data_IF_588376434180
#
_entry.id   IF_588376434180
#
_cell.length_a   1.000
_cell.length_b   1.000
_cell.length_c   1.000
_cell.angle_alpha   90.00
_cell.angle_beta   90.00
_cell.angle_gamma   90.00
#
_symmetry.space_group_name_H-M   'P 1'
#
loop_
_entity.id
_entity.type
_entity.pdbx_description
1 polymer ?
#
# COMPACT_ATOMS: atom_id res chain seq x y z
N UNK A 1 -51.38 17.03 8.27
CA UNK A 1 -50.14 16.20 7.99
C UNK A 1 -49.26 17.21 7.92
N UNK A 2 -48.12 16.86 9.20
CA UNK A 2 -46.82 17.12 8.55
C UNK A 2 -45.82 16.20 8.25
N UNK A 3 -45.38 16.33 7.50
CA UNK A 3 -44.30 14.63 6.75
C UNK A 3 -42.70 14.90 7.44
N UNK A 4 -42.55 13.70 8.11
CA UNK A 4 -41.60 13.21 8.54
C UNK A 4 -40.75 13.31 7.73
N UNK A 5 -39.49 14.23 8.00
CA UNK A 5 -38.34 14.74 7.45
C UNK A 5 -37.39 13.85 7.44
N UNK A 6 -36.36 12.79 7.02
CA UNK A 6 -35.71 11.65 7.62
C UNK A 6 -34.35 12.46 7.75
N UNK A 7 -34.30 12.51 9.29
CA UNK A 7 -32.74 12.62 9.46
C UNK A 7 -31.41 13.19 8.86
N UNK A 8 -30.54 13.80 8.91
CA UNK A 8 -29.44 13.96 7.86
C UNK A 8 -28.42 12.69 8.33
N UNK A 9 -27.68 12.08 7.47
CA UNK A 9 -27.07 10.66 7.26
C UNK A 9 -26.31 10.54 8.09
N UNK A 10 -25.58 9.87 8.40
CA UNK A 10 -24.55 8.69 9.55
C UNK A 10 -22.99 9.61 9.35
N UNK A 11 -22.86 10.56 10.66
CA UNK A 11 -21.80 10.93 10.68
C UNK A 11 -20.46 10.17 10.49
N UNK A 12 -19.60 10.56 9.93
CA UNK A 12 -18.13 10.23 9.94
C UNK A 12 -17.85 10.29 11.24
N UNK A 13 -17.88 9.00 11.85
CA UNK A 13 -16.44 9.32 13.07
C UNK A 13 -15.87 9.58 12.91
N UNK A 14 -15.37 10.64 13.89
CA UNK A 14 -13.83 11.21 13.98
C UNK A 14 -12.63 10.82 14.33
N UNK A 15 -11.52 10.66 13.62
CA UNK A 15 -10.93 9.15 13.81
C UNK A 15 -10.44 9.23 14.97
N UNK A 16 -10.04 8.15 16.09
CA UNK A 16 -9.39 8.49 17.55
C UNK A 16 -8.08 9.32 17.16
N UNK A 17 -7.18 9.99 18.33
CA UNK A 17 -5.86 10.49 17.64
C UNK A 17 -4.73 9.46 17.16
N UNK A 18 -4.86 8.28 17.90
CA UNK A 18 -3.78 7.02 18.06
C UNK A 18 -4.15 6.74 16.12
N UNK A 19 -5.96 6.90 15.84
CA UNK A 19 -5.65 6.70 14.30
C UNK A 19 -5.35 7.46 13.37
N UNK A 20 -5.22 8.64 13.45
CA UNK A 20 -4.74 10.08 13.06
C UNK A 20 -3.41 10.33 12.69
N UNK A 21 -2.72 9.49 14.30
CA UNK A 21 -1.30 9.45 14.43
C UNK A 21 -0.60 8.18 13.00
N UNK A 22 -1.57 7.45 13.70
CA UNK A 22 -1.01 6.01 12.37
C UNK A 22 -1.19 6.47 10.84
N UNK A 23 -2.24 6.98 10.72
CA UNK A 23 -2.65 7.32 8.94
C UNK A 23 -1.72 8.83 8.92
N UNK A 24 -1.08 9.53 9.66
CA UNK A 24 0.13 10.46 9.32
C UNK A 24 1.44 9.40 9.20
N UNK A 25 1.70 8.14 10.24
CA UNK A 25 3.00 8.13 10.11
C UNK A 25 2.69 7.21 8.49
N UNK A 26 2.07 6.51 8.17
CA UNK A 26 1.50 5.80 6.56
C UNK A 26 2.24 6.60 5.62
N UNK A 27 1.02 7.85 5.86
CA UNK A 27 1.46 9.06 4.78
C UNK A 27 2.69 9.49 4.32
N UNK A 28 3.80 9.86 5.51
CA UNK A 28 5.17 10.42 5.60
C UNK A 28 6.17 9.12 4.94
N UNK A 29 5.17 7.88 5.73
CA UNK A 29 6.44 6.92 4.92
C UNK A 29 6.23 6.28 4.03
N UNK A 30 4.76 6.47 2.72
CA UNK A 30 4.81 6.49 1.73
C UNK A 30 5.39 7.89 1.00
N UNK A 31 5.42 8.89 1.37
CA UNK A 31 5.75 9.92 1.03
C UNK A 31 7.57 10.50 0.83
N UNK A 32 7.99 9.34 1.79
CA UNK A 32 10.05 9.45 2.16
C UNK A 32 10.37 8.58 0.60
N UNK A 33 9.56 7.55 0.34
CA UNK A 33 10.45 6.93 -1.25
C UNK A 33 9.84 8.11 -2.34
N UNK A 34 10.98 8.84 -3.50
CA UNK A 34 10.95 9.21 -4.28
C UNK A 34 9.56 8.78 -5.52
N UNK A 35 9.92 7.77 -5.48
CA UNK A 35 9.90 6.58 -6.94
C UNK A 35 8.30 6.65 -6.38
N UNK A 36 7.40 6.43 -5.11
CA UNK A 36 6.27 6.46 -4.59
C UNK A 36 5.41 7.57 -5.19
N UNK A 37 6.15 9.26 -4.97
CA UNK A 37 5.51 10.19 -5.39
C UNK A 37 5.34 10.48 -7.02
N UNK A 38 6.99 9.90 -7.89
CA UNK A 38 6.33 10.06 -8.44
C UNK A 38 5.49 8.73 -9.77
N UNK A 39 5.15 7.78 -9.04
CA UNK A 39 4.08 7.45 -9.55
C UNK A 39 2.93 7.70 -9.26
N UNK A 40 2.90 8.55 -7.92
CA UNK A 40 1.47 9.26 -7.13
C UNK A 40 0.62 7.90 -6.60
N UNK A 41 1.83 7.00 -5.68
CA UNK A 41 0.61 5.47 -5.26
C UNK A 41 0.66 6.27 -3.91
N UNK A 42 -0.51 5.94 -3.22
CA UNK A 42 -1.23 6.13 -2.34
C UNK A 42 -1.52 4.41 -1.05
N UNK A 43 -1.71 4.78 -0.10
CA UNK A 43 -2.02 3.81 1.24
C UNK A 43 -3.81 3.90 2.05
N UNK A 44 -4.27 3.57 1.75
CA UNK A 44 -5.70 3.25 2.56
C UNK A 44 -5.28 1.66 3.99
N UNK A 45 -5.85 2.48 4.94
CA UNK A 45 -5.83 1.61 6.22
C UNK A 45 -7.39 1.05 6.51
N UNK A 46 -7.26 0.30 7.05
CA UNK A 46 -9.08 -0.23 7.30
C UNK A 46 -8.15 -0.76 8.14
N UNK A 47 -8.97 -1.07 9.71
CA UNK A 47 -7.70 -2.18 10.50
C UNK A 47 -6.35 -1.90 10.67
N UNK A 48 -6.08 -3.28 10.78
CA UNK A 48 -4.28 -3.97 9.81
C UNK A 48 -4.48 -4.03 8.55
N UNK A 49 -5.41 -3.71 7.68
CA UNK A 49 -5.45 -4.17 6.34
C UNK A 49 -4.50 -2.73 5.51
N UNK A 50 -3.66 -2.92 5.02
CA UNK A 50 -3.53 -2.40 4.19
C UNK A 50 -3.64 -2.96 2.82
N UNK A 51 -4.06 -1.19 1.76
CA UNK A 51 -4.30 -1.27 0.47
C UNK A 51 -3.52 -0.41 -0.23
N UNK A 52 -2.98 -0.74 -0.99
CA UNK A 52 -2.38 -0.11 -2.08
C UNK A 52 -3.03 0.89 -3.46
N UNK A 53 -2.89 2.18 -3.49
CA UNK A 53 -3.75 3.05 -4.46
C UNK A 53 -3.08 3.30 -5.65
N UNK A 54 -2.85 3.47 -6.71
CA UNK A 54 -2.35 3.67 -7.53
C UNK A 54 -3.66 4.66 -8.97
N UNK A 55 -3.69 5.64 -8.47
CA UNK A 55 -3.89 6.89 -9.43
C UNK A 55 -4.11 6.59 -10.86
N UNK A 56 -5.02 6.59 -11.41
CA UNK A 56 -4.75 6.57 -12.82
C UNK A 56 -4.20 8.11 -13.24
N UNK A 57 -3.20 8.07 -14.65
CA UNK A 57 -2.83 9.05 -14.94
C UNK A 57 -2.41 8.54 -16.38
N UNK A 58 -2.72 9.78 -17.84
CA UNK A 58 -2.20 9.20 -19.19
C UNK A 58 -0.53 8.38 -19.27
N UNK A 59 0.61 9.28 -18.36
CA UNK A 59 1.63 8.71 -18.52
C UNK A 59 1.89 7.22 -17.97
N UNK A 60 0.77 6.53 -17.27
CA UNK A 60 0.57 5.01 -17.21
C UNK A 60 0.65 4.46 -18.19
N UNK A 61 0.08 4.20 -19.79
CA UNK A 61 -0.15 3.97 -20.67
C UNK A 61 0.95 3.70 -21.34
N UNK A 62 1.13 1.87 -21.52
CA UNK A 62 1.99 1.35 -22.24
C UNK A 62 1.76 1.27 -23.73
N UNK A 63 0.24 1.15 -23.58
CA UNK A 63 -0.26 0.59 -25.53
C UNK A 63 -1.15 1.47 -25.56
N UNK A 64 -1.11 2.49 -26.23
CA UNK A 64 -1.79 3.56 -26.51
C UNK A 64 -2.76 3.20 -27.51
N UNK A 65 -2.95 2.08 -28.88
CA UNK A 65 -3.85 1.46 -29.35
C UNK A 65 -5.26 0.73 -28.94
N UNK A 66 -4.69 0.04 -27.58
CA UNK A 66 -5.34 -0.85 -26.32
C UNK A 66 -4.93 -0.36 -25.65
N UNK A 67 -6.04 1.03 -25.12
CA UNK A 67 -5.31 1.71 -24.01
C UNK A 67 -5.15 0.85 -22.77
N UNK A 68 -3.90 0.52 -21.87
CA UNK A 68 -3.43 -0.58 -21.04
C UNK A 68 -2.32 0.37 -20.88
N UNK A 69 -2.45 -0.39 -19.09
CA UNK A 69 -1.32 0.24 -18.02
C UNK A 69 -0.37 -0.11 -18.03
N UNK A 70 0.88 0.45 -18.71
CA UNK A 70 1.99 0.04 -18.68
C UNK A 70 2.27 -1.55 -17.78
N UNK A 71 3.13 -2.51 -18.00
CA UNK A 71 3.44 -3.91 -17.33
C UNK A 71 4.60 -3.64 -16.24
N UNK A 72 5.10 -2.58 -16.58
CA UNK A 72 6.31 -2.08 -15.71
C UNK A 72 5.62 -0.90 -14.47
N UNK A 73 5.08 -0.61 -14.54
CA UNK A 73 4.01 0.42 -13.73
C UNK A 73 3.45 -0.44 -12.67
N UNK A 74 2.59 -1.66 -13.23
CA UNK A 74 2.17 -2.50 -12.77
C UNK A 74 3.29 -3.75 -11.52
N UNK A 75 4.02 -3.72 -12.60
CA UNK A 75 4.89 -4.62 -11.56
C UNK A 75 5.26 -3.80 -10.67
N UNK A 76 6.10 -2.47 -10.85
CA UNK A 76 6.42 -1.61 -10.06
C UNK A 76 5.66 -1.25 -8.18
N UNK A 77 3.96 -0.85 -9.34
CA UNK A 77 3.16 -0.75 -8.19
C UNK A 77 2.87 -2.19 -6.85
N UNK A 78 2.60 -3.28 -8.00
CA UNK A 78 3.18 -4.71 -7.18
C UNK A 78 4.10 -4.61 -5.79
N UNK A 79 5.44 -4.43 -6.25
CA UNK A 79 6.20 -4.42 -5.56
C UNK A 79 6.62 -3.28 -4.30
N UNK A 80 6.21 -1.84 -4.93
CA UNK A 80 5.86 -1.06 -4.08
C UNK A 80 5.01 -1.84 -2.86
N UNK A 81 3.61 -1.91 -3.37
CA UNK A 81 2.63 -2.47 -1.99
C UNK A 81 3.33 -3.56 -1.18
N UNK A 82 4.10 -5.24 -1.51
CA UNK A 82 5.34 -5.82 -0.90
C UNK A 82 5.97 -5.14 0.19
N UNK A 83 6.72 -3.88 -0.41
CA UNK A 83 7.52 -3.62 0.25
C UNK A 83 7.03 -2.40 1.40
N UNK A 84 6.02 -1.75 1.01
CA UNK A 84 5.23 -0.79 1.94
C UNK A 84 4.08 -1.89 3.11
N UNK A 85 3.91 -2.66 2.48
CA UNK A 85 3.62 -3.83 3.84
C UNK A 85 4.41 -4.11 4.35
N UNK A 86 5.65 -4.58 4.40
CA UNK A 86 6.70 -5.10 5.21
C UNK A 86 7.42 -3.72 6.16
N UNK A 87 7.69 -2.33 5.67
CA UNK A 87 8.01 -1.13 6.19
C UNK A 87 6.80 -1.13 7.64
N UNK A 88 5.49 -1.00 6.78
CA UNK A 88 4.36 -0.62 7.55
C UNK A 88 4.35 -1.37 8.87
N UNK A 89 4.68 -2.57 8.34
CA UNK A 89 4.64 -3.77 9.97
C UNK A 89 5.36 -3.45 10.93
N UNK A 90 6.64 -2.82 10.48
CA UNK A 90 7.92 -2.58 11.42
C UNK A 90 7.43 -1.17 12.09
N UNK A 91 7.05 0.04 11.68
CA UNK A 91 6.72 0.88 11.93
C UNK A 91 5.63 0.84 12.84
N UNK A 92 4.63 0.00 12.07
CA UNK A 92 3.28 -0.25 13.60
C UNK A 92 4.03 -0.68 14.54
N UNK A 93 4.46 -1.77 14.67
CA UNK A 93 5.42 -2.16 15.87
C UNK A 93 5.87 -1.23 16.63
N UNK A 94 7.21 -0.54 15.66
CA UNK A 94 7.39 0.80 17.04
C UNK A 94 6.41 1.64 17.00
N UNK A 95 5.36 2.25 16.86
CA UNK A 95 4.37 2.66 17.26
C UNK A 95 3.90 2.19 18.24
N UNK A 96 3.52 0.81 18.67
CA UNK A 96 2.74 0.21 19.54
C UNK A 96 3.99 0.41 20.80
N UNK A 97 5.24 -0.21 20.27
CA UNK A 97 6.23 0.32 21.55
C UNK A 97 6.29 1.12 22.61
N UNK A 98 5.62 2.32 22.17
CA UNK A 98 5.90 3.62 22.49
C UNK A 98 7.15 4.66 22.78
N UNK A 99 7.15 5.41 23.97
CA UNK A 99 8.65 5.48 24.38
C UNK A 99 9.05 6.54 23.12
N UNK A 100 10.13 6.26 23.31
CA UNK A 100 11.80 6.65 22.08
C UNK A 100 11.26 6.12 20.35
N UNK A 101 11.08 4.39 20.82
CA UNK A 101 10.44 4.04 19.20
C UNK A 101 9.68 4.94 17.99
N UNK A 102 8.10 5.10 18.88
CA UNK A 102 7.13 5.98 18.56
C UNK A 102 7.45 7.38 18.19
N UNK A 103 8.67 8.19 18.99
CA UNK A 103 8.53 9.72 19.01
C UNK A 103 9.52 9.77 17.94
N UNK A 104 10.50 8.71 17.14
CA UNK A 104 11.37 8.72 16.21
C UNK A 104 10.55 8.40 14.84
N UNK A 105 9.35 7.54 14.93
CA UNK A 105 8.48 7.53 13.97
C UNK A 105 7.80 8.49 13.76
N UNK A 106 7.27 9.64 15.24
CA UNK A 106 6.60 10.60 14.93
C UNK A 106 7.65 11.79 14.00
N UNK A 107 8.85 11.75 14.27
CA UNK A 107 9.76 12.67 13.75
C UNK A 107 10.32 12.21 12.35
N UNK A 108 9.77 11.34 11.85
CA UNK A 108 10.21 11.09 10.13
C UNK A 108 10.92 9.99 10.00
N UNK A 109 11.86 9.66 11.20
CA UNK A 109 12.85 8.63 11.18
C UNK A 109 12.22 7.22 11.51
N UNK A 110 12.26 6.70 10.34
CA UNK A 110 11.77 5.02 9.93
C UNK A 110 12.92 4.51 9.47
N UNK A 111 12.33 2.60 10.01
CA UNK A 111 13.56 1.76 9.93
C UNK A 111 13.71 2.11 8.57
N UNK A 112 15.55 1.11 8.21
CA UNK A 112 15.59 0.78 7.11
C UNK A 112 14.46 -0.08 6.31
N UNK A 113 14.39 0.06 4.71
CA UNK A 113 13.44 -0.53 4.10
C UNK A 113 13.62 -1.91 3.62
N UNK A 114 12.66 -3.14 4.04
CA UNK A 114 13.34 -4.51 2.80
C UNK A 114 14.00 -4.05 1.59
N UNK A 115 14.56 -5.11 1.23
CA UNK A 115 15.21 -5.31 -0.29
C UNK A 115 14.55 -6.44 -1.12
N UNK A 116 14.23 -6.24 -2.24
CA UNK A 116 13.57 -7.38 -3.02
C UNK A 116 14.70 -7.89 -3.96
N UNK A 117 15.15 -9.19 -3.04
CA UNK A 117 15.45 -10.07 -3.66
C UNK A 117 15.52 -10.81 -4.77
N UNK A 118 13.99 -11.16 -5.00
CA UNK A 118 13.64 -11.99 -5.94
C UNK A 118 11.90 -11.93 -6.44
N UNK A 119 11.40 -11.40 -7.57
CA UNK A 119 9.88 -11.55 -7.71
C UNK A 119 9.51 -11.95 -9.09
N UNK A 120 8.46 -13.13 -9.16
CA UNK A 120 7.52 -13.08 -9.57
C UNK A 120 6.54 -12.68 -10.32
N UNK A 121 6.11 -11.97 -11.86
CA UNK A 121 4.82 -11.13 -11.78
C UNK A 121 4.34 -12.39 -13.00
N UNK A 122 2.60 -12.37 -12.24
CA UNK A 122 1.93 -12.87 -13.35
C UNK A 122 0.45 -11.67 -13.96
N UNK A 123 0.79 -11.06 -15.43
CA UNK A 123 -0.10 -10.84 -15.84
C UNK A 123 -1.19 -11.26 -16.18
N UNK A 124 -2.53 -11.37 -15.87
CA UNK A 124 -3.85 -12.06 -15.87
C UNK A 124 -4.58 -11.72 -16.38
N UNK A 125 -4.63 -10.02 -16.82
CA UNK A 125 -5.62 -9.25 -17.20
C UNK A 125 -5.05 -7.69 -17.91
N UNK A 126 -5.58 -7.49 -18.91
CA UNK A 126 -5.34 -5.47 -19.19
C UNK A 126 -5.21 -4.98 -18.10
N UNK A 127 -4.81 -3.78 -17.36
CA UNK A 127 -4.94 -2.99 -16.59
C UNK A 127 -5.73 -2.08 -17.36
N UNK A 128 -6.90 -1.38 -17.56
CA UNK A 128 -7.77 -0.17 -18.00
C UNK A 128 -7.19 0.99 -17.48
N UNK A 129 -7.42 2.53 -18.42
CA UNK A 129 -6.90 3.42 -17.66
C UNK A 129 -7.62 3.95 -16.62
N UNK A 130 -7.30 3.21 -15.21
CA UNK A 130 -8.33 3.79 -14.20
C UNK A 130 -7.64 3.42 -13.23
N UNK A 131 -8.07 4.06 -11.69
CA UNK A 131 -7.36 3.41 -10.50
C UNK A 131 -7.11 1.77 -10.50
N UNK A 132 -5.65 1.96 -10.21
CA UNK A 132 -5.97 0.28 -9.30
C UNK A 132 -5.21 0.49 -8.09
N UNK A 133 -5.88 -0.73 -7.56
CA UNK A 133 -5.76 -0.97 -6.12
C UNK A 133 -4.92 -2.22 -6.14
N UNK A 134 -3.97 -2.64 -4.61
CA UNK A 134 -3.00 -4.01 -4.69
C UNK A 134 -3.43 -3.95 -3.14
N UNK A 135 -3.39 -5.25 -2.80
CA UNK A 135 -2.86 -5.73 -1.68
C UNK A 135 -2.13 -6.60 -1.02
N UNK A 136 -1.17 -7.06 -0.14
CA UNK A 136 0.13 -7.86 0.09
C UNK A 136 -0.67 -8.56 1.38
N UNK A 137 -0.05 -9.92 0.87
CA UNK A 137 -0.65 -11.11 1.99
C UNK A 137 1.49 -11.25 2.62
N UNK A 138 1.51 -11.35 4.03
CA UNK A 138 2.55 -12.18 4.03
C UNK A 138 2.53 -13.32 4.29
N UNK A 139 3.14 -14.16 3.52
CA UNK A 139 2.88 -15.80 3.87
C UNK A 139 4.52 -16.42 4.43
N UNK A 140 5.20 -15.84 4.61
CA UNK A 140 6.18 -16.32 5.49
C UNK A 140 7.05 -14.97 5.88
N UNK A 141 7.18 -14.88 7.03
CA UNK A 141 8.22 -14.00 7.59
C UNK A 141 8.93 -14.70 8.70
N UNK A 142 10.17 -14.91 8.03
CA UNK A 142 11.64 -15.05 8.68
C UNK A 142 12.49 -13.96 9.25
N UNK A 143 13.23 -14.28 10.41
CA UNK A 143 14.41 -13.25 10.75
C UNK A 143 14.64 -12.25 10.07
N UNK A 144 15.75 -12.81 8.44
CA UNK A 144 16.28 -12.62 7.24
C UNK A 144 15.30 -12.14 5.95
N UNK A 145 14.47 -13.11 6.20
CA UNK A 145 13.95 -13.16 4.76
C UNK A 145 12.16 -13.50 4.73
N UNK A 146 11.09 -12.36 3.91
CA UNK A 146 10.17 -12.50 4.23
C UNK A 146 9.42 -12.52 2.30
N UNK A 147 8.33 -13.96 3.05
CA UNK A 147 7.80 -14.03 1.42
C UNK A 147 6.17 -13.72 1.60
N UNK A 148 5.91 -13.07 0.20
CA UNK A 148 4.91 -12.23 0.02
C UNK A 148 4.29 -12.72 -1.21
N UNK A 149 2.94 -12.61 -1.24
CA UNK A 149 1.64 -12.40 -2.53
C UNK A 149 1.02 -11.52 -2.17
N UNK A 150 1.49 -10.86 -3.80
CA UNK A 150 0.24 -8.92 -4.08
C UNK A 150 -0.34 -10.07 -4.95
N UNK A 151 -1.54 -8.92 -4.68
CA UNK A 151 -2.88 -8.51 -6.06
C UNK A 151 -2.95 -7.54 -6.46
N UNK A 152 -3.15 -7.49 -7.83
CA UNK A 152 -4.04 -5.61 -8.35
C UNK A 152 -4.93 -6.69 -8.77
N UNK A 153 -5.71 -5.51 -8.41
CA UNK A 153 -7.32 -5.72 -9.43
C UNK A 153 -7.50 -3.74 -9.20
N UNK A 154 -8.85 -3.77 -10.17
CA UNK A 154 -9.95 -2.57 -10.45
C UNK A 154 -11.16 -2.45 -10.10
N UNK A 155 -12.08 -3.71 -10.71
CA UNK A 155 -13.56 -3.24 -10.00
C UNK A 155 -13.35 -4.19 -8.43
N UNK A 156 -12.84 -5.60 -9.02
CA UNK A 156 -13.34 -6.43 -7.67
C UNK A 156 -11.87 -7.40 -7.57
N UNK A 157 -11.39 -7.50 -6.43
CA UNK A 157 -10.51 -8.12 -6.07
C UNK A 157 -10.15 -9.51 -6.40
N UNK A 158 -11.70 -9.94 -6.66
CA UNK A 158 -12.07 -11.72 -6.86
C UNK A 158 -11.72 -11.69 -8.62
N UNK A 159 -11.13 -10.65 -9.50
CA UNK A 159 -10.41 -10.53 -10.72
C UNK A 159 -9.23 -9.99 -10.90
N UNK A 160 -8.48 -10.27 -10.20
CA UNK A 160 -6.73 -9.81 -10.35
C UNK A 160 -6.65 -9.72 -11.61
N UNK A 161 -5.89 -7.97 -11.91
CA UNK A 161 -5.45 -8.23 -13.00
C UNK A 161 -4.11 -8.50 -12.87
N UNK A 162 -3.52 -8.68 -12.59
CA UNK A 162 -2.03 -9.42 -12.66
C UNK A 162 -1.66 -9.30 -10.23
N UNK A 163 -0.67 -10.61 -10.52
CA UNK A 163 -0.17 -10.99 -9.03
C UNK A 163 1.58 -11.33 -9.20
N UNK A 164 1.70 -10.93 -7.98
CA UNK A 164 3.00 -11.07 -7.69
C UNK A 164 3.47 -12.10 -6.38
N UNK A 165 4.30 -12.62 -6.75
CA UNK A 165 4.95 -13.65 -5.57
C UNK A 165 6.79 -12.86 -5.49
N UNK A 166 7.05 -12.82 -4.28
CA UNK A 166 8.37 -12.02 -3.91
C UNK A 166 8.74 -12.85 -2.74
N UNK A 167 10.34 -12.29 -2.62
CA UNK A 167 11.07 -12.72 -1.54
C UNK A 167 12.04 -10.97 -1.32
N UNK A 168 11.55 -11.12 0.09
CA UNK A 168 12.46 -9.93 0.16
C UNK A 168 13.46 -10.15 1.60
N UNK A 169 14.34 -8.94 1.59
CA UNK A 169 15.56 -9.30 2.92
C UNK A 169 14.93 -8.41 3.62
N UNK A 170 14.82 -8.79 4.99
CA UNK A 170 14.51 -7.94 5.82
C UNK A 170 15.39 -6.96 6.35
N UNK A 171 15.63 -5.73 6.96
CA UNK A 171 16.66 -4.98 7.42
C UNK A 171 16.94 -5.77 8.86
N UNK A 172 18.57 -6.03 8.98
CA UNK A 172 19.21 -6.42 10.49
C UNK A 172 19.01 -4.50 11.15
N UNK A 173 18.73 -5.10 12.11
CA UNK A 173 19.16 -3.98 13.34
C UNK A 173 20.48 -4.22 13.79
N UNK A 174 21.76 -3.00 13.37
CA UNK A 174 23.00 -3.24 13.53
C UNK A 174 22.93 -2.73 14.67
#
# INVERSE_FOLDING_TARGET
MIGDMPAPGAGQSIPSRRQADRDAALGALTGSVPYNRLLGVRFDRLGDELTGRLPYRDILIGNPVLPALHGGVTGSFLEITALMQLAWDEVLARMEQGGEAASRIAAGNFPPYPKTIGITIDYLRPGLPRETFARATVQKAGRRVANLHVEAWQDSRARPIAMLRGNFLMPVEG
#
